data_IF_383564459769
#
_entry.id   IF_383564459769
#
_cell.length_a   1.000
_cell.length_b   1.000
_cell.length_c   1.000
_cell.angle_alpha   90.00
_cell.angle_beta   90.00
_cell.angle_gamma   90.00
#
_symmetry.space_group_name_H-M   'P 1'
#
loop_
_entity.id
_entity.type
_entity.pdbx_description
1 polymer ?
#
# COMPACT_ATOMS: atom_id res chain seq x y z
N UNK A 1 21.47 -2.49 -2.29
CA UNK A 1 21.65 -3.17 -0.92
C UNK A 1 20.75 -4.92 -1.04
N UNK A 2 21.49 -5.68 -0.09
CA UNK A 2 20.96 -7.04 -0.03
C UNK A 2 20.43 -7.65 1.79
N UNK A 3 19.33 -8.08 1.24
CA UNK A 3 18.51 -8.52 2.39
C UNK A 3 18.57 -9.77 2.59
N UNK A 4 18.52 -10.85 3.45
CA UNK A 4 17.97 -12.30 3.54
C UNK A 4 16.53 -12.13 4.42
N UNK A 5 15.53 -12.96 3.78
CA UNK A 5 14.33 -13.05 3.80
C UNK A 5 14.13 -14.81 4.18
N UNK A 6 12.90 -14.97 5.29
CA UNK A 6 12.60 -16.05 5.74
C UNK A 6 11.13 -16.55 5.70
N UNK A 7 10.32 -16.81 5.07
CA UNK A 7 8.64 -17.56 6.02
C UNK A 7 8.67 -18.77 6.12
N UNK A 8 8.92 -19.49 6.75
CA UNK A 8 8.63 -21.35 6.68
C UNK A 8 9.57 -21.55 6.11
N UNK A 9 9.32 -22.75 5.00
CA UNK A 9 9.75 -23.21 4.17
C UNK A 9 11.06 -22.75 2.94
N UNK A 10 9.77 -21.36 2.79
CA UNK A 10 10.44 -20.34 1.92
C UNK A 10 11.73 -19.56 2.28
N UNK A 11 12.46 -19.52 1.59
CA UNK A 11 13.70 -18.62 1.80
C UNK A 11 13.97 -17.95 0.50
N UNK A 12 14.52 -16.87 0.77
CA UNK A 12 14.95 -15.90 -0.02
C UNK A 12 15.98 -14.59 0.04
N UNK A 13 16.32 -14.08 -1.01
CA UNK A 13 16.91 -12.85 -1.31
C UNK A 13 16.67 -11.35 -1.60
N UNK A 14 16.26 -10.38 -1.39
CA UNK A 14 16.13 -8.74 -1.63
C UNK A 14 17.41 -7.95 -2.25
N UNK A 15 17.40 -7.71 -3.45
CA UNK A 15 18.58 -6.56 -3.83
C UNK A 15 17.31 -5.13 -3.93
N UNK A 16 17.68 -3.98 -3.34
CA UNK A 16 17.69 -2.92 -3.60
C UNK A 16 18.32 -1.66 -4.44
N UNK A 17 18.04 -1.12 -5.38
CA UNK A 17 18.70 -0.05 -6.16
C UNK A 17 18.14 0.92 -6.37
N UNK A 18 18.53 2.24 -5.83
CA UNK A 18 17.25 3.02 -5.83
C UNK A 18 15.57 3.07 -6.07
N UNK A 19 14.97 3.32 -6.61
CA UNK A 19 13.54 2.69 -6.80
C UNK A 19 13.12 1.37 -7.51
N UNK A 20 14.02 0.40 -7.45
CA UNK A 20 13.88 -0.82 -7.79
C UNK A 20 14.49 -1.63 -6.68
N UNK A 21 13.34 -2.71 -6.77
CA UNK A 21 13.93 -3.84 -5.62
C UNK A 21 13.44 -5.33 -6.59
N UNK A 22 14.43 -5.97 -5.99
CA UNK A 22 14.70 -6.97 -7.12
C UNK A 22 14.42 -8.41 -5.97
N UNK A 23 13.72 -9.21 -5.77
CA UNK A 23 13.22 -10.56 -4.59
C UNK A 23 13.65 -11.98 -5.74
N UNK A 24 14.39 -12.59 -5.02
CA UNK A 24 14.39 -13.95 -5.33
C UNK A 24 14.02 -15.04 -4.27
N UNK A 25 13.16 -15.78 -4.42
CA UNK A 25 12.50 -16.94 -3.51
C UNK A 25 12.58 -18.31 -4.05
N UNK A 26 12.99 -19.12 -3.28
CA UNK A 26 12.74 -20.15 -3.41
C UNK A 26 12.46 -21.20 -1.99
N UNK A 27 11.84 -22.68 -2.61
CA UNK A 27 11.49 -24.21 -1.33
C UNK A 27 12.62 -24.87 -1.98
N UNK A 28 13.80 -25.21 -0.84
CA UNK A 28 13.99 -26.45 -1.31
C UNK A 28 13.26 -27.68 -1.21
N UNK A 29 12.30 -27.80 -0.29
CA UNK A 29 10.97 -28.77 0.26
C UNK A 29 9.94 -28.29 0.34
N UNK A 30 8.92 -29.08 -0.60
CA UNK A 30 7.23 -28.85 -0.21
C UNK A 30 7.33 -29.32 0.93
N UNK A 31 6.54 -28.94 1.80
CA UNK A 31 5.68 -28.88 3.39
C UNK A 31 4.46 -29.34 2.62
N UNK A 32 3.49 -30.52 2.50
CA UNK A 32 2.79 -30.71 2.65
C UNK A 32 1.75 -30.20 3.91
N UNK A 33 0.97 -30.04 3.76
CA UNK A 33 -0.40 -29.78 4.37
C UNK A 33 -0.58 -28.27 5.28
N UNK A 34 0.45 -27.08 4.64
CA UNK A 34 0.90 -25.91 5.62
C UNK A 34 0.43 -25.50 4.64
N UNK A 35 -0.30 -23.82 4.87
CA UNK A 35 -0.36 -22.87 3.82
C UNK A 35 0.84 -22.21 3.82
N UNK A 36 1.37 -21.31 2.55
CA UNK A 36 2.25 -20.84 2.20
C UNK A 36 2.45 -19.29 3.18
N UNK A 37 3.09 -19.48 3.95
CA UNK A 37 3.57 -18.25 4.87
C UNK A 37 3.97 -16.95 3.68
N UNK A 38 3.31 -15.46 3.78
CA UNK A 38 3.99 -14.62 3.20
C UNK A 38 5.28 -14.08 3.70
N UNK A 39 6.01 -13.73 2.84
CA UNK A 39 7.37 -12.85 2.90
C UNK A 39 7.75 -12.15 3.32
N UNK A 40 7.77 -11.41 4.38
CA UNK A 40 8.08 -9.49 4.14
C UNK A 40 9.47 -9.02 3.75
N UNK A 41 8.82 -8.12 3.08
CA UNK A 41 9.99 -7.38 2.15
C UNK A 41 10.66 -6.56 3.29
N UNK A 42 12.07 -6.04 3.17
CA UNK A 42 12.73 -5.34 3.92
C UNK A 42 12.78 -3.68 3.09
N UNK A 43 12.94 -2.40 4.10
CA UNK A 43 13.50 -1.31 3.58
C UNK A 43 12.74 -0.42 2.56
N UNK A 44 11.09 -0.97 2.19
CA UNK A 44 10.68 -0.25 1.16
C UNK A 44 10.40 1.10 1.77
N UNK A 45 9.26 2.01 0.96
CA UNK A 45 9.06 2.79 1.22
C UNK A 45 7.63 2.67 1.81
N UNK A 46 7.30 2.35 3.06
CA UNK A 46 5.57 2.14 3.67
C UNK A 46 3.96 2.90 2.38
N UNK A 47 4.59 4.37 1.95
CA UNK A 47 3.58 5.20 1.58
C UNK A 47 3.67 5.28 0.09
N UNK A 48 4.56 4.44 -0.48
CA UNK A 48 4.42 4.31 -1.92
C UNK A 48 3.86 2.99 -2.21
N UNK A 49 3.43 2.73 -3.80
CA UNK A 49 2.98 1.91 -4.28
C UNK A 49 4.28 1.19 -5.19
N UNK A 50 4.41 -0.22 -5.05
CA UNK A 50 5.30 -0.93 -6.18
C UNK A 50 4.40 -1.94 -6.86
N UNK A 51 5.25 -1.81 -8.26
CA UNK A 51 4.16 -2.28 -9.59
C UNK A 51 5.63 -3.99 -9.90
N UNK A 52 5.21 -4.96 -9.84
CA UNK A 52 5.66 -6.06 -10.63
C UNK A 52 5.41 -5.93 -11.94
N UNK A 53 5.36 -6.94 -13.20
CA UNK A 53 5.07 -6.99 -14.50
C UNK A 53 3.51 -7.40 -14.70
N UNK A 54 2.98 -7.49 -13.56
CA UNK A 54 1.64 -8.08 -13.38
C UNK A 54 0.38 -7.39 -12.15
N UNK A 55 1.31 -7.20 -11.63
CA UNK A 55 0.56 -6.03 -9.83
C UNK A 55 1.06 -5.39 -9.57
N UNK A 56 0.08 -4.70 -8.59
CA UNK A 56 0.75 -3.34 -7.93
C UNK A 56 0.77 -3.59 -5.93
N UNK A 57 1.23 -3.12 -5.96
CA UNK A 57 1.58 -3.80 -4.29
C UNK A 57 1.59 -2.38 -3.50
N UNK A 58 1.02 -2.23 -1.75
CA UNK A 58 1.58 -1.12 -1.38
C UNK A 58 2.23 -1.60 -0.40
N UNK A 59 3.27 -0.86 -0.66
CA UNK A 59 5.17 -0.82 0.65
C UNK A 59 4.46 -1.33 1.38
N UNK A 60 3.66 -0.70 2.67
CA UNK A 60 2.99 -1.05 3.72
C UNK A 60 2.88 -2.48 3.81
N UNK A 61 1.60 -2.64 3.05
CA UNK A 61 1.58 -4.25 2.51
C UNK A 61 2.96 -5.52 3.39
N UNK A 62 3.81 -5.03 1.58
CA UNK A 62 5.00 -5.63 1.47
C UNK A 62 5.72 -6.10 2.76
N UNK A 63 5.97 -4.49 3.42
CA UNK A 63 7.09 -4.59 4.34
C UNK A 63 6.00 -5.05 6.03
N UNK A 64 5.01 -5.25 6.58
CA UNK A 64 4.15 -5.67 7.67
C UNK A 64 3.49 -6.82 7.42
N UNK A 65 2.81 -7.03 6.65
CA UNK A 65 1.78 -8.50 5.98
C UNK A 65 2.55 -9.11 4.82
N UNK A 66 3.61 -9.12 4.20
CA UNK A 66 4.57 -9.48 3.39
C UNK A 66 3.30 -9.95 2.01
N UNK A 67 4.98 -10.79 1.14
CA UNK A 67 4.25 -11.23 -0.17
C UNK A 67 3.81 -12.83 0.18
N UNK A 68 2.78 -13.10 -0.51
CA UNK A 68 2.16 -14.62 -0.53
C UNK A 68 3.08 -15.16 -2.46
N UNK A 69 4.05 -15.72 -2.04
CA UNK A 69 4.77 -15.81 -3.16
C UNK A 69 4.18 -17.35 -3.76
N UNK A 70 4.18 -17.49 -5.20
CA UNK A 70 3.43 -18.09 -5.77
C UNK A 70 4.71 -18.78 -6.30
N UNK A 71 5.20 -19.84 -5.41
CA UNK A 71 6.07 -20.67 -6.25
C UNK A 71 5.09 -21.96 -7.12
N UNK A 72 6.06 -22.57 -7.66
CA UNK A 72 5.36 -23.97 -8.56
C UNK A 72 4.88 -25.04 -7.39
N UNK A 73 4.57 -26.10 -7.84
CA UNK A 73 4.33 -27.19 -6.92
C UNK A 73 5.54 -28.16 -6.87
N UNK A 74 6.15 -28.56 -6.00
CA UNK A 74 6.64 -29.53 -6.09
C UNK A 74 8.09 -29.35 -5.05
N UNK A 75 9.05 -29.61 -5.04
CA UNK A 75 10.43 -29.09 -4.84
C UNK A 75 11.56 -28.26 -5.09
N UNK A 76 12.45 -28.14 -4.90
CA UNK A 76 13.35 -26.87 -5.56
C UNK A 76 12.60 -25.82 -6.31
N UNK A 77 11.66 -25.20 -5.90
CA UNK A 77 10.60 -24.59 -6.51
C UNK A 77 10.90 -23.22 -6.23
N UNK A 78 11.41 -22.38 -7.56
CA UNK A 78 11.47 -21.12 -7.24
C UNK A 78 10.71 -19.86 -8.21
N UNK A 79 10.85 -18.74 -7.96
CA UNK A 79 10.51 -17.24 -8.60
C UNK A 79 10.99 -16.42 -8.15
N UNK A 80 11.02 -15.32 -9.37
CA UNK A 80 12.26 -14.42 -9.58
C UNK A 80 11.14 -12.81 -9.40
N UNK A 81 10.73 -12.00 -8.42
CA UNK A 81 9.80 -10.81 -8.51
C UNK A 81 10.70 -9.51 -8.70
N UNK A 82 10.40 -8.58 -9.40
CA UNK A 82 11.08 -7.08 -9.75
C UNK A 82 9.64 -5.99 -9.80
N UNK A 83 10.01 -5.29 -8.92
CA UNK A 83 9.69 -4.44 -8.70
C UNK A 83 9.65 -3.15 -8.58
N UNK A 84 9.10 -2.12 -8.91
CA UNK A 84 9.64 -0.71 -9.43
C UNK A 84 8.85 -0.04 -8.69
N UNK A 85 9.17 1.28 -7.88
CA UNK A 85 8.54 2.19 -7.22
C UNK A 85 7.85 3.40 -7.85
N UNK A 86 6.42 3.02 -7.74
CA UNK A 86 5.48 4.19 -8.76
C UNK A 86 5.54 5.49 -8.32
N UNK A 87 6.12 6.44 -9.08
CA UNK A 87 5.95 8.06 -8.42
C UNK A 87 4.57 8.15 -8.04
N UNK A 88 4.63 8.54 -6.77
CA UNK A 88 3.53 9.51 -6.15
C UNK A 88 3.63 10.63 -6.16
N UNK A 89 2.28 11.25 -6.97
CA UNK A 89 2.17 12.86 -7.59
C UNK A 89 2.22 13.68 -6.64
N UNK A 90 2.05 13.23 -5.68
CA UNK A 90 1.85 14.18 -4.31
C UNK A 90 3.41 14.40 -3.98
N UNK A 91 4.08 13.52 -3.62
CA UNK A 91 5.47 13.54 -3.12
C UNK A 91 6.74 14.78 -3.99
N UNK A 92 6.68 14.35 -5.22
CA UNK A 92 7.53 14.68 -5.94
C UNK A 92 7.49 16.01 -6.39
N UNK A 93 6.10 16.69 -6.42
CA UNK A 93 6.49 18.17 -5.60
C UNK A 93 6.41 18.70 -5.30
N UNK A 94 6.85 18.28 -3.79
CA UNK A 94 7.68 18.94 -2.36
C UNK A 94 9.04 19.01 -2.87
N UNK A 95 9.75 17.85 -3.61
CA UNK A 95 11.07 17.88 -3.25
C UNK A 95 12.23 18.51 -4.67
N UNK A 96 11.26 19.01 -5.41
CA UNK A 96 11.46 19.80 -6.27
C UNK A 96 11.23 21.65 -6.20
N UNK A 97 10.47 21.44 -4.96
CA UNK A 97 9.97 23.48 -5.26
C UNK A 97 11.37 23.57 -4.32
N UNK A 98 12.45 23.90 -4.29
CA UNK A 98 13.37 25.17 -3.56
C UNK A 98 12.25 26.32 -3.57
N UNK A 99 12.22 26.83 -2.38
CA UNK A 99 11.44 28.44 -2.73
C UNK A 99 12.70 29.35 -3.02
N UNK A 100 12.79 30.08 -4.26
CA UNK A 100 13.42 31.05 -4.65
C UNK A 100 13.71 32.12 -3.73
N UNK A 101 14.35 32.29 -2.96
CA UNK A 101 14.13 33.49 -2.04
C UNK A 101 13.40 34.65 -3.08
N UNK A 102 12.23 35.16 -2.88
CA UNK A 102 11.55 36.83 -3.00
C UNK A 102 12.32 37.45 -2.74
N UNK A 103 13.06 38.01 -3.85
CA UNK A 103 13.96 38.99 -3.45
C UNK A 103 12.69 40.09 -2.73
N UNK A 104 13.25 41.03 -1.57
CA UNK A 104 12.58 41.23 -0.89
C UNK A 104 13.06 43.11 -1.56
N UNK A 105 11.66 43.27 -1.58
CA UNK A 105 11.15 44.32 -2.84
C UNK A 105 11.04 45.18 -1.91
N UNK A 106 11.56 46.12 -1.84
CA UNK A 106 12.42 47.55 -1.29
C UNK A 106 11.01 48.55 -1.21
N UNK A 107 10.50 48.80 0.28
CA UNK A 107 10.51 50.27 0.90
C UNK A 107 9.02 50.89 -0.25
N UNK A 108 8.32 50.81 0.14
CA UNK A 108 6.92 51.95 -0.49
C UNK A 108 6.45 52.59 0.92
N UNK A 109 7.19 53.59 1.26
CA UNK A 109 6.44 54.66 2.52
C UNK A 109 5.25 54.83 1.82
N UNK A 110 3.99 55.49 2.73
CA UNK A 110 2.76 56.01 2.54
C UNK A 110 1.98 56.05 3.61
N UNK A 111 1.40 57.08 4.09
CA UNK A 111 1.07 57.46 5.45
C UNK A 111 -0.53 57.45 5.80
N UNK A 112 -0.50 57.19 6.96
CA UNK A 112 -1.59 56.91 8.09
C UNK A 112 -2.75 58.16 7.76
N UNK A 113 -4.12 57.43 7.28
CA UNK A 113 -5.31 58.64 7.21
C UNK A 113 -5.71 57.50 8.15
N UNK A 114 -6.76 58.51 9.28
CA UNK A 114 -7.27 58.23 10.34
C UNK A 114 -8.90 57.94 9.77
N UNK A 115 -9.53 57.13 10.44
CA UNK A 115 -11.32 57.54 10.68
C UNK A 115 -12.42 56.86 9.92
N UNK A 116 -13.44 56.19 10.19
CA UNK A 116 -14.66 56.16 9.66
C UNK A 116 -15.43 54.51 10.25
N UNK A 117 -16.34 55.20 11.15
CA UNK A 117 -16.81 53.90 12.41
C UNK A 117 -18.10 53.36 11.61
N UNK A 118 -19.05 52.22 12.27
CA UNK A 118 -20.17 51.31 12.32
C UNK A 118 -20.88 51.11 11.22
N UNK A 119 -21.32 49.61 11.14
CA UNK A 119 -22.52 49.17 11.64
C UNK A 119 -22.96 47.81 10.49
N UNK A 120 -23.62 47.24 11.12
CA UNK A 120 -24.60 46.26 12.16
C UNK A 120 -25.74 45.23 11.98
N UNK A 121 -25.60 44.49 12.87
CA UNK A 121 -26.84 43.30 12.65
C UNK A 121 -26.39 42.41 11.52
N UNK A 122 -27.38 41.42 11.41
CA UNK A 122 -27.58 40.05 12.48
C UNK A 122 -27.54 38.77 11.40
N UNK A 123 -28.23 37.78 11.84
CA UNK A 123 -29.14 36.89 12.64
C UNK A 123 -28.41 35.52 12.68
N UNK A 124 -29.04 35.26 13.67
CA UNK A 124 -29.20 33.33 13.65
C UNK A 124 -30.32 32.61 12.85
N UNK A 125 -29.83 31.10 12.53
CA UNK A 125 -30.28 30.35 12.95
C UNK A 125 -30.14 29.12 12.00
N UNK A 126 -29.81 27.92 12.77
CA UNK A 126 -30.43 26.72 12.57
C UNK A 126 -29.08 25.54 12.16
N UNK A 127 -29.59 24.66 12.86
CA UNK A 127 -28.62 23.27 13.68
C UNK A 127 -28.43 22.16 11.98
N UNK A 128 -27.53 21.27 12.03
CA UNK A 128 -27.36 20.29 11.10
C UNK A 128 -28.52 19.24 11.65
N UNK A 129 -29.13 18.00 10.77
CA UNK A 129 -29.83 17.27 11.59
C UNK A 129 -28.49 16.33 11.38
N UNK A 130 -28.30 14.95 12.09
CA UNK A 130 -27.42 13.93 12.56
C UNK A 130 -27.73 12.71 11.62
N UNK A 131 -26.87 11.64 11.74
CA UNK A 131 -27.02 10.66 10.82
C UNK A 131 -27.97 9.36 11.20
N UNK A 132 -28.89 8.81 9.80
CA UNK A 132 -29.73 7.83 10.20
C UNK A 132 -28.81 7.00 10.30
N UNK A 133 -29.09 5.14 11.05
CA UNK A 133 -28.84 4.17 11.23
C UNK A 133 -29.72 3.34 10.29
N UNK A 134 -29.12 1.94 10.11
CA UNK A 134 -28.89 0.78 9.81
C UNK A 134 -28.43 0.08 8.66
N UNK A 135 -28.42 -0.89 8.56
CA UNK A 135 -28.69 -2.36 9.40
C UNK A 135 -27.43 -3.32 9.38
N UNK A 136 -27.09 -3.77 10.17
CA UNK A 136 -26.29 -5.08 10.13
C UNK A 136 -27.27 -6.13 10.13
N UNK A 137 -27.76 -7.05 8.77
CA UNK A 137 -27.71 -8.48 9.02
C UNK A 137 -27.02 -9.41 7.98
N UNK A 138 -26.11 -10.07 8.15
CA UNK A 138 -25.43 -11.06 6.83
C UNK A 138 -26.30 -12.43 6.57
N UNK A 139 -26.58 -12.73 5.60
CA UNK A 139 -27.32 -13.87 4.94
C UNK A 139 -26.66 -14.43 4.79
N UNK A 140 -26.36 -15.40 5.75
CA UNK A 140 -25.78 -16.82 5.83
C UNK A 140 -26.90 -17.69 5.11
N UNK A 141 -27.05 -18.23 3.97
CA UNK A 141 -26.83 -19.32 3.28
C UNK A 141 -25.88 -20.77 2.73
N UNK A 142 -25.59 -21.57 3.59
CA UNK A 142 -25.20 -22.97 3.57
C UNK A 142 -26.12 -23.42 2.25
N UNK A 143 -25.75 -24.02 1.29
CA UNK A 143 -26.43 -25.32 0.87
C UNK A 143 -25.05 -26.13 -0.05
N UNK A 144 -24.99 -27.53 1.00
CA UNK A 144 -24.38 -28.62 0.32
C UNK A 144 -25.61 -29.88 0.68
N UNK A 145 -25.62 -30.35 -0.58
CA UNK A 145 -25.31 -31.84 -0.12
C UNK A 145 -24.81 -32.76 -1.74
N UNK A 146 -23.76 -33.50 -1.48
CA UNK A 146 -23.23 -34.44 -1.03
C UNK A 146 -23.60 -35.11 -2.66
N UNK A 147 -22.11 -36.41 -2.71
CA UNK A 147 -21.82 -37.56 -3.18
C UNK A 147 -22.32 -37.60 -4.09
N UNK A 148 -21.50 -38.02 -5.44
CA UNK A 148 -21.35 -39.60 -6.15
C UNK A 148 -20.27 -40.02 -6.47
N UNK A 149 -19.68 -40.97 -5.72
CA UNK A 149 -18.55 -42.12 -6.23
C UNK A 149 -18.84 -42.24 -7.57
N UNK A 150 -17.89 -42.99 -8.64
CA UNK A 150 -17.66 -43.80 -9.46
C UNK A 150 -16.20 -44.21 -9.65
N UNK A 151 -15.96 -45.26 -9.06
CA UNK A 151 -14.74 -45.54 -9.75
C UNK A 151 -14.20 -46.64 -10.95
N UNK A 152 -13.72 -46.41 -12.05
CA UNK A 152 -14.27 -47.47 -12.85
C UNK A 152 -12.81 -47.38 -13.81
N UNK A 153 -11.86 -48.74 -12.68
CA UNK A 153 -10.85 -49.43 -13.30
C UNK A 153 -10.86 -50.51 -14.41
N UNK A 154 -10.40 -50.48 -15.46
CA UNK A 154 -10.39 -52.11 -16.06
C UNK A 154 -9.35 -51.64 -17.35
#
# INVERSE_FOLDING_TARGET
MRYELSAGPVTGVQYTLGDEVVVLLWRPTVNFGKPPLPVRLRALNPSARYRSDVDEYSGAVLLHHGLEATLPTGDYASTMLHLTELPQPDQKAARYTTPKPAASRTRSKNPIIHSGRLSTTAHTDLCPPQPEKGRVEPCRRNSIPESTSEATAT
#
